data_IF_723929284906
#
_entry.id   IF_723929284906
#
_cell.length_a   1.000
_cell.length_b   1.000
_cell.length_c   1.000
_cell.angle_alpha   90.00
_cell.angle_beta   90.00
_cell.angle_gamma   90.00
#
_symmetry.space_group_name_H-M   'P 1'
#
loop_
_entity.id
_entity.type
_entity.pdbx_description
1 polymer ?
#
# COMPACT_ATOMS: atom_id res chain seq x y z
N UNK A 1 -88.58 -41.88 28.57
CA UNK A 1 -88.33 -41.01 28.71
C UNK A 1 -87.25 -39.80 28.31
N UNK A 2 -87.22 -39.70 27.10
CA UNK A 2 -86.03 -38.47 26.52
C UNK A 2 -84.70 -38.84 27.13
N UNK A 3 -84.14 -38.24 26.57
CA UNK A 3 -83.44 -37.52 25.40
C UNK A 3 -82.54 -36.99 24.44
N UNK A 4 -82.17 -36.91 23.23
CA UNK A 4 -80.81 -37.06 22.66
C UNK A 4 -80.11 -35.65 23.25
N UNK A 5 -78.72 -34.82 23.33
CA UNK A 5 -77.73 -35.09 22.08
C UNK A 5 -76.72 -34.26 22.31
N UNK A 6 -75.40 -34.51 22.37
CA UNK A 6 -74.71 -33.31 21.97
C UNK A 6 -72.86 -33.37 21.63
N UNK A 7 -72.36 -33.93 21.03
CA UNK A 7 -70.94 -33.74 20.59
C UNK A 7 -70.04 -33.16 21.39
N UNK A 8 -69.52 -33.25 20.93
CA UNK A 8 -67.78 -32.28 21.51
C UNK A 8 -67.11 -32.23 19.90
N UNK A 9 -66.89 -30.97 19.56
CA UNK A 9 -66.23 -31.11 18.06
C UNK A 9 -64.54 -30.91 18.36
N UNK A 10 -64.09 -31.76 17.51
CA UNK A 10 -62.95 -32.21 17.02
C UNK A 10 -61.54 -30.68 16.72
N UNK A 11 -60.75 -30.49 17.81
CA UNK A 11 -59.62 -29.24 17.59
C UNK A 11 -58.80 -29.32 18.50
N UNK A 12 -57.74 -30.55 17.89
CA UNK A 12 -56.72 -30.98 18.98
C UNK A 12 -55.32 -30.87 17.96
N UNK A 13 -55.60 -31.31 16.70
CA UNK A 13 -54.46 -30.77 15.74
C UNK A 13 -53.79 -29.42 15.22
N UNK A 14 -54.23 -28.52 15.27
CA UNK A 14 -53.53 -27.28 14.75
C UNK A 14 -52.46 -26.68 15.85
N UNK A 15 -51.50 -27.09 16.59
CA UNK A 15 -50.82 -26.61 17.78
C UNK A 15 -49.47 -26.69 17.28
N UNK A 16 -49.46 -28.55 16.69
CA UNK A 16 -47.99 -29.47 16.08
C UNK A 16 -47.42 -28.90 15.21
N UNK A 17 -48.17 -27.89 13.84
CA UNK A 17 -46.98 -27.13 12.97
C UNK A 17 -46.13 -25.98 13.81
N UNK A 18 -46.87 -25.22 14.03
CA UNK A 18 -46.28 -23.93 14.89
C UNK A 18 -44.82 -24.45 15.71
N UNK A 19 -45.16 -25.52 16.81
CA UNK A 19 -43.90 -25.61 17.83
C UNK A 19 -43.12 -26.19 16.51
N UNK A 20 -43.21 -26.87 15.29
CA UNK A 20 -42.19 -27.35 14.15
C UNK A 20 -41.30 -26.62 13.74
N UNK A 21 -41.71 -25.31 13.64
CA UNK A 21 -41.44 -23.87 12.67
C UNK A 21 -40.96 -23.18 13.97
N UNK A 22 -41.09 -23.11 15.31
CA UNK A 22 -40.14 -22.11 16.00
C UNK A 22 -39.08 -23.44 17.05
N UNK A 23 -38.85 -24.64 16.59
CA UNK A 23 -37.81 -25.12 16.84
C UNK A 23 -36.61 -25.38 15.70
N UNK A 24 -37.31 -25.19 14.33
CA UNK A 24 -36.44 -25.12 13.11
C UNK A 24 -36.14 -23.78 12.77
N UNK A 25 -36.97 -22.64 13.28
CA UNK A 25 -36.19 -21.30 13.57
C UNK A 25 -34.93 -21.22 14.76
N UNK A 26 -35.32 -21.57 16.00
CA UNK A 26 -34.11 -21.94 16.69
C UNK A 26 -33.12 -22.22 16.43
N UNK A 27 -33.09 -23.66 15.53
CA UNK A 27 -31.80 -24.08 15.08
C UNK A 27 -31.12 -23.60 14.05
N UNK A 28 -31.75 -23.00 13.21
CA UNK A 28 -31.56 -21.66 12.31
C UNK A 28 -30.65 -20.59 12.55
N UNK A 29 -30.95 -20.49 14.04
CA UNK A 29 -30.24 -19.21 14.54
C UNK A 29 -29.23 -19.25 15.18
N UNK A 30 -29.07 -20.26 15.89
CA UNK A 30 -28.20 -21.37 16.54
C UNK A 30 -26.65 -21.74 15.77
N UNK A 31 -27.01 -22.02 14.61
CA UNK A 31 -26.40 -22.18 13.53
C UNK A 31 -25.71 -20.90 12.77
N UNK A 32 -26.74 -19.87 13.15
CA UNK A 32 -25.22 -18.06 12.62
C UNK A 32 -24.77 -18.03 13.79
N UNK A 33 -25.09 -18.40 14.97
CA UNK A 33 -24.04 -17.72 16.10
C UNK A 33 -22.85 -18.49 15.99
N UNK A 34 -22.46 -19.80 15.79
CA UNK A 34 -21.67 -20.96 15.88
C UNK A 34 -20.81 -20.52 14.59
N UNK A 35 -21.45 -20.53 13.56
CA UNK A 35 -20.15 -19.62 12.15
C UNK A 35 -19.41 -18.38 12.80
N UNK A 36 -19.91 -17.80 13.39
CA UNK A 36 -19.05 -16.57 13.79
C UNK A 36 -18.28 -16.48 15.43
N UNK A 37 -17.64 -18.01 15.09
CA UNK A 37 -16.65 -18.08 16.24
C UNK A 37 -15.51 -17.61 15.56
N UNK A 38 -14.91 -16.25 15.62
CA UNK A 38 -13.53 -15.49 15.34
C UNK A 38 -13.02 -16.82 15.60
N UNK A 39 -12.35 -16.97 14.38
CA UNK A 39 -10.84 -17.76 14.86
C UNK A 39 -9.96 -16.89 15.30
N UNK A 40 -9.15 -17.13 16.07
CA UNK A 40 -7.87 -16.44 16.44
C UNK A 40 -7.10 -16.18 15.53
N UNK A 41 -7.07 -15.24 14.60
CA UNK A 41 -5.97 -15.30 13.51
C UNK A 41 -4.50 -15.26 14.17
N UNK A 42 -4.07 -16.48 13.29
CA UNK A 42 -2.59 -16.54 14.08
C UNK A 42 -1.80 -15.41 14.24
N UNK A 43 -1.46 -14.94 14.93
CA UNK A 43 -0.24 -13.65 15.01
C UNK A 43 1.09 -13.95 14.09
N UNK A 44 0.67 -13.85 12.87
CA UNK A 44 1.67 -14.08 11.97
C UNK A 44 2.47 -13.08 12.21
N UNK A 45 4.03 -13.55 12.72
CA UNK A 45 5.05 -12.59 13.27
C UNK A 45 5.41 -11.64 11.88
N UNK A 46 5.40 -10.71 11.75
CA UNK A 46 6.14 -9.78 10.60
C UNK A 46 7.07 -10.57 10.11
N UNK A 47 6.99 -10.63 9.14
CA UNK A 47 8.49 -10.57 8.14
C UNK A 47 9.53 -9.50 8.33
N UNK A 48 10.60 -10.51 8.16
CA UNK A 48 11.74 -9.52 8.38
C UNK A 48 11.88 -8.26 7.75
N UNK A 49 11.87 -7.19 7.79
CA UNK A 49 12.26 -5.80 7.25
C UNK A 49 13.84 -6.14 6.97
N UNK A 50 13.98 -6.30 5.44
CA UNK A 50 15.37 -6.29 4.99
C UNK A 50 15.73 -4.39 4.99
N UNK A 51 16.58 -3.98 5.60
CA UNK A 51 17.19 -2.55 5.88
C UNK A 51 18.12 -2.48 4.22
N UNK A 52 18.30 -1.25 3.99
CA UNK A 52 19.45 -0.92 3.18
C UNK A 52 20.62 -0.56 3.74
N UNK A 53 21.56 -1.54 3.05
CA UNK A 53 22.71 -1.05 3.31
C UNK A 53 23.76 0.21 2.46
N UNK A 54 24.42 0.40 3.76
CA UNK A 54 25.49 2.24 2.93
C UNK A 54 26.00 1.62 1.85
N UNK A 55 26.39 2.38 1.33
CA UNK A 55 26.85 2.34 -0.27
C UNK A 55 25.92 2.31 -1.31
N UNK A 56 26.17 2.06 -2.54
CA UNK A 56 25.76 2.82 -4.05
C UNK A 56 24.32 2.53 -3.87
N UNK A 57 23.47 3.85 -3.83
CA UNK A 57 22.22 3.07 -4.73
C UNK A 57 21.46 2.82 -5.89
N UNK A 58 22.20 4.22 -6.66
CA UNK A 58 22.70 4.22 -8.10
C UNK A 58 23.52 4.81 -8.64
N UNK A 59 24.62 3.98 -9.57
CA UNK A 59 25.74 4.32 -9.92
C UNK A 59 26.20 4.22 -11.12
N UNK A 60 26.67 5.16 -12.17
CA UNK A 60 26.79 5.05 -13.52
C UNK A 60 26.52 5.86 -14.41
N UNK A 61 25.95 5.31 -15.46
CA UNK A 61 25.27 5.81 -16.40
C UNK A 61 23.84 5.03 -16.69
N UNK A 62 22.67 6.11 -17.00
CA UNK A 62 21.54 5.63 -16.46
C UNK A 62 20.61 6.31 -17.90
N UNK A 63 20.26 5.10 -18.43
CA UNK A 63 19.28 5.74 -19.46
C UNK A 63 17.24 5.52 -19.10
N UNK A 64 16.72 6.98 -19.21
CA UNK A 64 15.45 6.74 -18.59
C UNK A 64 14.59 7.08 -19.87
N UNK A 65 13.43 6.26 -19.93
CA UNK A 65 12.61 6.95 -21.18
C UNK A 65 11.76 7.94 -21.45
N UNK A 66 11.59 7.77 -22.59
CA UNK A 66 10.36 9.61 -22.21
C UNK A 66 9.50 9.31 -21.59
N UNK A 67 8.92 10.40 -20.81
CA UNK A 67 7.74 10.04 -20.37
C UNK A 67 7.87 9.26 -18.91
N UNK A 68 9.04 8.41 -18.72
CA UNK A 68 9.40 7.75 -17.52
C UNK A 68 10.15 8.49 -16.61
N UNK A 69 10.40 7.63 -15.51
CA UNK A 69 11.13 7.80 -13.93
C UNK A 69 11.74 6.18 -14.02
N UNK A 70 12.83 6.61 -12.91
CA UNK A 70 13.32 5.45 -12.04
C UNK A 70 13.53 6.02 -10.74
N UNK A 71 13.09 4.88 -9.75
CA UNK A 71 12.91 4.76 -8.38
C UNK A 71 13.43 3.78 -7.82
N UNK A 72 14.24 4.47 -6.69
CA UNK A 72 14.86 2.76 -5.71
C UNK A 72 14.60 3.40 -4.39
N UNK A 73 13.71 2.30 -4.08
CA UNK A 73 13.77 2.39 -2.83
C UNK A 73 14.79 2.20 -1.16
N UNK A 74 14.75 3.19 -0.33
CA UNK A 74 15.75 3.31 0.78
C UNK A 74 14.80 2.96 2.04
N UNK A 75 15.03 2.00 2.63
CA UNK A 75 14.57 1.82 3.96
C UNK A 75 15.51 1.39 5.13
N UNK A 76 15.36 2.66 6.06
CA UNK A 76 16.32 2.77 7.20
C UNK A 76 15.97 2.63 8.16
N UNK A 77 16.45 2.02 9.52
CA UNK A 77 16.16 1.69 10.66
C UNK A 77 16.86 3.15 11.55
N UNK A 78 17.64 3.47 10.67
CA UNK A 78 18.82 4.54 11.61
C UNK A 78 18.49 5.83 10.69
N UNK A 79 19.27 6.93 11.13
CA UNK A 79 19.72 7.93 10.68
C UNK A 79 20.94 8.01 9.84
N UNK A 80 20.86 8.22 8.29
CA UNK A 80 21.50 8.43 7.09
C UNK A 80 21.71 9.29 6.49
N UNK A 81 23.01 9.41 5.77
CA UNK A 81 23.39 10.21 4.98
C UNK A 81 22.95 10.06 3.79
N UNK A 82 22.15 10.16 2.76
CA UNK A 82 22.29 10.73 0.64
C UNK A 82 22.88 11.55 0.33
N UNK A 83 23.63 11.01 0.09
CA UNK A 83 24.81 11.89 -0.64
C UNK A 83 24.76 11.19 -2.26
N UNK A 84 24.89 12.94 -3.08
CA UNK A 84 24.68 12.03 -5.01
C UNK A 84 24.72 13.62 -5.82
N UNK A 85 25.34 13.04 -6.88
CA UNK A 85 25.14 13.97 -7.87
C UNK A 85 24.70 13.19 -9.23
N UNK A 86 24.10 14.41 -10.31
CA UNK A 86 23.75 14.09 -11.40
C UNK A 86 24.31 14.43 -12.71
N UNK A 87 24.81 14.29 -13.92
CA UNK A 87 24.79 15.15 -15.21
C UNK A 87 24.29 14.46 -15.99
N UNK A 88 23.18 15.13 -17.28
CA UNK A 88 23.03 14.93 -17.98
C UNK A 88 23.73 14.61 -19.43
N UNK A 89 23.76 14.28 -20.55
CA UNK A 89 24.75 14.16 -21.47
C UNK A 89 24.73 15.70 -22.03
N UNK A 90 23.37 16.64 -21.76
CA UNK A 90 23.85 17.57 -23.14
C UNK A 90 22.46 18.86 -21.55
N UNK A 91 23.20 20.04 -21.62
CA UNK A 91 22.25 21.36 -21.07
C UNK A 91 21.20 21.55 -21.37
N UNK A 92 20.73 20.92 -23.02
CA UNK A 92 19.27 21.08 -23.29
C UNK A 92 18.56 19.79 -22.48
N UNK A 93 18.71 18.90 -22.08
CA UNK A 93 18.35 17.53 -21.40
C UNK A 93 18.38 17.81 -19.65
N UNK A 94 16.91 17.90 -19.36
CA UNK A 94 17.01 18.16 -17.89
C UNK A 94 16.52 17.04 -17.84
N UNK A 95 16.87 16.75 -16.26
CA UNK A 95 15.70 15.96 -15.18
C UNK A 95 15.54 16.39 -14.38
N UNK A 96 14.83 15.87 -12.94
CA UNK A 96 14.30 15.88 -11.97
C UNK A 96 14.88 14.87 -10.61
N UNK A 97 15.61 14.82 -10.01
CA UNK A 97 15.70 14.05 -8.85
C UNK A 97 15.12 14.86 -7.37
N UNK A 98 14.52 13.90 -7.20
CA UNK A 98 13.54 13.80 -6.42
C UNK A 98 14.05 12.69 -5.20
N UNK A 99 13.66 13.07 -3.65
CA UNK A 99 13.87 12.35 -2.25
C UNK A 99 12.67 12.56 -1.48
N UNK A 100 11.08 11.57 -1.94
CA UNK A 100 10.59 11.39 -0.70
C UNK A 100 10.05 10.52 0.02
N UNK A 101 9.15 10.76 1.01
CA UNK A 101 8.72 9.75 2.06
C UNK A 101 7.62 8.79 1.65
N UNK A 102 7.82 7.34 1.63
CA UNK A 102 6.88 6.05 1.11
C UNK A 102 5.71 7.06 1.25
N UNK A 103 4.98 7.76 2.32
CA UNK A 103 3.85 8.42 1.83
C UNK A 103 3.04 9.43 0.92
N UNK A 104 4.35 9.69 0.60
CA UNK A 104 4.11 10.79 -0.43
C UNK A 104 4.57 10.26 -1.91
N UNK A 105 4.58 8.91 -1.83
CA UNK A 105 5.33 8.58 -3.14
C UNK A 105 4.06 8.39 -4.51
N UNK A 106 2.80 7.66 -3.96
CA UNK A 106 1.56 7.86 -4.74
C UNK A 106 1.47 8.79 -5.21
N UNK A 107 1.09 10.01 -4.06
CA UNK A 107 0.93 11.60 -4.66
C UNK A 107 1.58 11.93 -5.40
N UNK A 108 3.07 11.98 -5.38
CA UNK A 108 3.74 12.64 -6.50
C UNK A 108 3.37 11.44 -7.73
N UNK A 109 3.83 9.99 -7.89
CA UNK A 109 3.24 9.26 -8.85
C UNK A 109 2.00 10.03 -9.91
N UNK A 110 0.74 9.90 -9.04
CA UNK A 110 -0.33 10.90 -9.23
C UNK A 110 -0.12 12.20 -9.73
N UNK A 111 0.93 13.19 -9.72
CA UNK A 111 1.21 14.51 -9.82
C UNK A 111 0.59 15.53 -8.90
N UNK A 112 0.09 15.03 -7.84
CA UNK A 112 -1.12 15.73 -6.71
C UNK A 112 0.05 16.25 -5.84
N UNK A 113 -0.40 16.97 -4.97
CA UNK A 113 0.35 17.75 -4.14
C UNK A 113 1.13 16.95 -3.14
N UNK A 114 2.31 16.46 -2.79
CA UNK A 114 3.16 16.05 -2.08
C UNK A 114 4.47 16.70 -1.49
N UNK A 115 5.35 16.24 -0.41
CA UNK A 115 6.32 17.01 0.10
C UNK A 115 7.73 15.75 -0.06
N UNK A 116 8.12 16.70 -0.61
CA UNK A 116 9.65 16.23 -0.80
C UNK A 116 11.04 16.51 0.22
N UNK A 117 11.42 15.78 0.27
CA UNK A 117 12.79 15.74 1.51
C UNK A 117 13.52 16.99 1.07
N UNK A 118 14.20 16.07 -0.46
CA UNK A 118 14.79 17.08 -1.69
C UNK A 118 14.26 16.62 -2.64
N UNK A 119 14.69 18.10 -3.41
CA UNK A 119 14.14 18.35 -5.14
C UNK A 119 15.03 19.15 -5.74
N UNK A 120 15.76 18.53 -7.12
CA UNK A 120 16.12 19.97 -7.82
C UNK A 120 15.67 20.97 -9.02
N UNK A 121 14.50 20.18 -8.95
CA UNK A 121 13.66 20.47 -10.30
C UNK A 121 14.62 19.74 -11.39
N UNK A 122 13.86 20.52 -12.73
CA UNK A 122 14.24 19.91 -13.79
C UNK A 122 15.37 20.52 -14.37
N UNK A 123 16.26 20.28 -14.38
CA UNK A 123 17.93 20.85 -14.22
C UNK A 123 18.75 19.50 -15.36
N UNK A 124 19.51 19.90 -15.97
CA UNK A 124 20.93 19.05 -16.79
C UNK A 124 21.98 18.75 -16.00
N UNK A 125 21.87 18.99 -14.52
CA UNK A 125 22.74 18.58 -13.27
C UNK A 125 22.17 18.87 -12.13
N UNK A 126 23.05 18.33 -10.66
CA UNK A 126 22.19 18.94 -9.36
C UNK A 126 23.34 17.85 -8.52
N UNK A 127 23.17 18.50 -7.48
CA UNK A 127 23.91 17.60 -5.98
C UNK A 127 22.65 17.73 -5.22
N UNK A 128 22.28 16.51 -4.47
CA UNK A 128 22.00 16.77 -3.07
C UNK A 128 22.14 16.07 -2.07
N UNK A 129 22.41 15.83 -1.14
CA UNK A 129 23.08 15.46 0.45
C UNK A 129 21.97 15.61 1.73
N UNK A 130 20.74 15.23 1.24
CA UNK A 130 19.77 15.51 2.70
C UNK A 130 20.41 14.09 3.91
N UNK A 131 20.35 14.73 5.07
CA UNK A 131 20.04 13.71 6.10
C UNK A 131 18.67 13.15 6.30
N UNK A 132 18.78 11.74 6.16
CA UNK A 132 17.24 11.18 6.24
C UNK A 132 17.06 10.55 7.57
N UNK A 133 16.30 10.40 8.47
CA UNK A 133 15.51 9.88 9.60
C UNK A 133 15.20 8.03 9.19
N UNK A 134 15.07 7.24 10.46
CA UNK A 134 14.29 6.15 10.14
C UNK A 134 13.36 6.54 9.45
N UNK A 135 13.26 5.50 8.37
CA UNK A 135 11.62 5.58 7.27
C UNK A 135 12.29 4.82 6.15
N UNK A 136 11.21 5.17 5.41
CA UNK A 136 10.60 4.76 3.92
C UNK A 136 10.69 5.27 3.15
N UNK A 137 12.04 5.56 2.19
CA UNK A 137 12.26 6.55 1.20
C UNK A 137 12.15 5.99 -0.24
N UNK A 138 12.14 6.87 -1.39
CA UNK A 138 11.94 6.94 -2.33
C UNK A 138 13.28 7.69 -3.26
N UNK A 139 14.62 7.56 -3.64
CA UNK A 139 15.22 8.44 -4.52
C UNK A 139 14.48 8.08 -5.90
N UNK A 140 14.35 9.23 -6.70
CA UNK A 140 13.43 9.02 -7.97
C UNK A 140 14.46 9.94 -9.30
N UNK A 141 14.70 9.59 -10.20
CA UNK A 141 15.33 10.44 -11.29
C UNK A 141 13.99 10.48 -11.95
N UNK A 142 13.81 11.38 -12.40
CA UNK A 142 12.04 11.75 -13.05
C UNK A 142 12.63 12.40 -14.76
N UNK A 143 11.90 11.62 -15.81
CA UNK A 143 12.20 12.37 -16.92
C UNK A 143 10.92 12.46 -17.79
N UNK A 144 9.83 12.30 -17.22
CA UNK A 144 8.37 13.12 -17.22
C UNK A 144 7.79 13.92 -18.09
N UNK A 145 8.83 15.05 -17.64
CA UNK A 145 8.87 16.26 -18.58
C UNK A 145 9.72 16.24 -19.73
N UNK A 146 10.37 15.06 -20.45
CA UNK A 146 10.92 15.28 -21.52
C UNK A 146 10.15 14.50 -22.78
N UNK A 147 9.83 14.54 -24.26
CA UNK A 147 9.60 13.44 -25.16
C UNK A 147 10.79 12.63 -25.64
N UNK A 148 12.08 12.50 -25.18
CA UNK A 148 12.67 11.57 -25.68
C UNK A 148 13.74 10.83 -24.26
N UNK A 149 13.99 9.97 -24.22
CA UNK A 149 15.10 8.79 -23.39
C UNK A 149 16.32 9.50 -23.13
N UNK A 150 16.59 9.77 -22.05
CA UNK A 150 17.68 10.55 -21.27
C UNK A 150 18.87 9.44 -20.90
N UNK A 151 20.03 10.32 -21.14
CA UNK A 151 21.19 9.56 -20.83
C UNK A 151 21.90 10.52 -19.46
N UNK A 152 21.94 9.71 -17.90
CA UNK A 152 22.08 10.08 -16.93
C UNK A 152 23.23 9.24 -16.66
N UNK A 153 24.20 10.25 -15.80
CA UNK A 153 25.41 10.18 -15.16
C UNK A 153 24.39 9.83 -13.42
N UNK A 154 24.64 9.66 -13.33
CA UNK A 154 24.20 9.53 -11.61
C UNK A 154 24.73 8.49 -10.33
N UNK A 155 25.43 9.17 -9.33
CA UNK A 155 25.77 8.79 -8.60
C UNK A 155 25.60 8.83 -7.20
N UNK A 156 24.83 7.96 -6.46
CA UNK A 156 24.15 8.77 -5.10
C UNK A 156 24.25 7.03 -4.35
N UNK A 157 24.60 7.82 -3.07
CA UNK A 157 25.48 6.98 -2.28
C UNK A 157 24.99 7.13 -0.93
N UNK A 158 24.51 6.31 0.12
CA UNK A 158 24.41 5.99 1.70
C UNK A 158 24.99 6.16 2.24
N UNK A 159 25.03 6.47 3.16
CA UNK A 159 26.48 6.57 4.64
C UNK A 159 25.76 6.67 5.87
#
# INVERSE_FOLDING_TARGET
MNEEAHSPGNFSNLRWPIIGFVVVAVLLGLKMILVNKSGEVPVVAPAPVAYSKPGPIVSGNVTIGAGEFLSKQIILNRRAKLSGEFQTGSVKSKIAVVVIDEADFENWKQQTEFKARVGTGYVPGGKISPMLEPGNYFLIIDNRANESSQSVEANFVLE
#
